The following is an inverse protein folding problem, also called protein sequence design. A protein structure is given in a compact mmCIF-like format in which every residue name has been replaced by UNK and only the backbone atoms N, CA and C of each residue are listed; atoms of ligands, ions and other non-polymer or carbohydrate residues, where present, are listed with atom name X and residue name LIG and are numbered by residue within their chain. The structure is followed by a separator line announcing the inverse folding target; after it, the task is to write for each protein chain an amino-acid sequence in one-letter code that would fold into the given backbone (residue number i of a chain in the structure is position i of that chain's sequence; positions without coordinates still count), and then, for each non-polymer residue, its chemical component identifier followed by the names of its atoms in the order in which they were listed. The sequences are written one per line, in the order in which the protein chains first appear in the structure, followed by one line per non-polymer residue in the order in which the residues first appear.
data_IF_134699724502
#
_entry.id   IF_134699724502
#
_cell.length_a   1.000
_cell.length_b   1.000
_cell.length_c   1.000
_cell.angle_alpha   90.00
_cell.angle_beta   90.00
_cell.angle_gamma   90.00
#
_symmetry.space_group_name_H-M   'P 1'
#
loop_
_entity.id
_entity.type
_entity.pdbx_description
1 polymer ?
#
# COMPACT_ATOMS: atom_id res chain seq x y z
N UNK A 1 48.78 11.55 44.19
CA UNK A 1 47.95 12.44 43.40
C UNK A 1 48.34 11.13 41.99
N UNK A 2 47.04 10.73 41.45
CA UNK A 2 45.64 10.58 41.64
C UNK A 2 45.40 8.90 41.04
N UNK A 3 44.14 8.21 42.13
CA UNK A 3 43.56 7.00 41.67
C UNK A 3 43.25 6.61 40.93
N UNK A 4 43.31 5.16 39.98
CA UNK A 4 42.43 5.31 38.75
C UNK A 4 41.84 4.37 39.83
N UNK A 5 40.50 4.24 39.76
CA UNK A 5 39.30 3.21 40.55
C UNK A 5 38.74 3.00 39.01
N UNK A 6 38.62 1.11 39.41
CA UNK A 6 38.09 0.59 38.43
C UNK A 6 36.44 0.96 38.60
N UNK A 7 35.43 0.37 37.51
CA UNK A 7 34.17 -0.06 37.84
C UNK A 7 33.57 -0.27 36.17
N UNK A 8 33.58 -1.35 35.57
CA UNK A 8 32.54 -2.22 35.17
C UNK A 8 31.83 -1.33 33.85
N UNK A 9 31.88 -1.92 32.39
CA UNK A 9 31.02 -1.65 31.67
C UNK A 9 30.48 -3.35 31.26
N UNK A 10 29.14 -2.98 31.79
CA UNK A 10 28.32 -4.40 30.99
C UNK A 10 28.37 -4.57 29.62
N UNK A 11 29.20 -5.90 29.37
CA UNK A 11 28.78 -6.15 28.27
C UNK A 11 27.24 -6.80 28.10
N UNK A 12 26.39 -6.36 27.11
CA UNK A 12 25.57 -7.44 26.45
C UNK A 12 25.85 -8.29 25.28
N UNK A 13 26.48 -9.71 25.40
CA UNK A 13 26.73 -10.31 24.60
C UNK A 13 25.45 -10.93 23.72
N UNK A 14 24.70 -9.93 22.64
CA UNK A 14 23.91 -11.08 21.78
C UNK A 14 24.85 -11.92 20.74
N UNK A 15 24.65 -13.32 21.52
CA UNK A 15 25.54 -14.58 20.25
C UNK A 15 24.63 -14.93 19.56
N UNK A 16 24.51 -14.44 18.04
CA UNK A 16 24.15 -15.13 17.09
C UNK A 16 24.82 -16.27 16.17
N UNK A 17 24.76 -16.98 15.74
CA UNK A 17 25.87 -17.82 15.28
C UNK A 17 26.78 -17.30 14.03
N UNK A 18 28.07 -17.47 14.25
CA UNK A 18 29.08 -17.51 13.78
C UNK A 18 29.04 -16.38 12.79
N UNK A 19 29.31 -15.30 13.10
CA UNK A 19 30.45 -14.36 12.34
C UNK A 19 30.89 -13.29 13.74
N UNK A 20 31.60 -12.65 14.10
CA UNK A 20 32.03 -11.91 15.11
C UNK A 20 32.27 -10.29 13.77
N UNK A 21 31.29 -9.30 14.11
CA UNK A 21 31.60 -8.20 13.55
C UNK A 21 31.57 -7.17 15.03
N UNK A 22 32.72 -6.48 15.25
CA UNK A 22 32.52 -5.57 15.79
C UNK A 22 32.14 -4.28 14.83
N UNK A 23 31.05 -3.80 16.17
CA UNK A 23 30.58 -2.75 15.80
C UNK A 23 31.02 -1.68 17.00
N UNK A 24 31.95 -0.32 16.08
CA UNK A 24 32.17 0.84 17.31
C UNK A 24 30.85 1.65 17.12
N UNK A 25 30.44 2.14 18.38
CA UNK A 25 29.75 3.22 18.92
C UNK A 25 30.32 5.03 18.02
N UNK A 26 29.97 5.13 16.66
CA UNK A 26 30.42 6.76 16.35
C UNK A 26 29.36 7.44 17.01
N UNK A 27 29.81 8.65 17.42
CA UNK A 27 28.43 9.69 17.92
C UNK A 27 28.16 10.75 17.18
N UNK A 28 27.20 11.16 17.13
CA UNK A 28 25.69 11.71 16.44
C UNK A 28 26.83 13.46 16.14
N UNK A 29 26.31 13.72 14.77
CA UNK A 29 26.73 14.71 13.72
C UNK A 29 27.98 15.13 13.53
N UNK A 30 27.85 15.84 11.77
CA UNK A 30 27.17 16.51 11.42
C UNK A 30 26.97 16.22 9.50
N UNK A 31 25.96 16.08 8.91
CA UNK A 31 25.94 16.35 7.50
C UNK A 31 26.54 16.86 6.79
N UNK A 32 27.81 16.40 5.77
CA UNK A 32 28.16 16.83 4.70
C UNK A 32 29.99 15.72 4.42
N UNK A 33 29.60 15.11 3.38
CA UNK A 33 31.00 14.47 3.08
C UNK A 33 31.02 12.80 3.38
N UNK A 34 30.55 12.28 2.75
CA UNK A 34 30.38 10.96 2.64
C UNK A 34 29.47 9.93 1.27
N UNK A 35 30.39 11.03 0.62
CA UNK A 35 30.19 10.63 -0.79
C UNK A 35 31.25 10.31 -1.62
N UNK A 36 31.77 8.87 -1.61
CA UNK A 36 32.53 8.60 -2.50
C UNK A 36 33.66 7.36 -1.71
N UNK A 37 33.07 6.09 -1.68
CA UNK A 37 34.04 5.00 -1.05
C UNK A 37 33.13 3.77 -1.35
N UNK A 38 32.72 3.74 -2.61
CA UNK A 38 32.15 2.32 -2.80
C UNK A 38 31.45 1.74 -4.74
N UNK A 39 32.77 2.13 -4.98
CA UNK A 39 33.23 1.40 -6.32
C UNK A 39 34.65 1.16 -6.39
N UNK A 40 34.34 -0.51 -6.76
CA UNK A 40 36.15 -0.75 -6.98
C UNK A 40 36.52 -2.22 -6.00
N UNK A 41 35.10 -3.30 -6.57
CA UNK A 41 35.84 -4.44 -6.42
C UNK A 41 35.35 -5.71 -7.45
N UNK A 42 35.85 -6.33 -8.67
CA UNK A 42 35.22 -7.45 -8.81
C UNK A 42 35.33 -9.02 -7.38
N UNK A 43 34.49 -9.34 -8.46
CA UNK A 43 34.30 -11.04 -7.62
C UNK A 43 33.49 -10.94 -6.17
N UNK A 44 32.04 -11.40 -6.42
CA UNK A 44 31.81 -12.24 -5.52
C UNK A 44 30.38 -12.97 -5.75
N UNK A 45 30.07 -13.84 -5.97
CA UNK A 45 28.55 -14.16 -6.47
C UNK A 45 27.92 -14.42 -5.42
N UNK A 46 26.40 -14.46 -5.83
CA UNK A 46 25.16 -14.50 -4.88
C UNK A 46 25.32 -14.49 -3.50
N UNK A 47 24.53 -13.02 -3.14
CA UNK A 47 23.19 -13.33 -2.40
C UNK A 47 23.14 -11.67 -1.84
N UNK A 48 22.88 -10.43 -3.18
CA UNK A 48 22.29 -9.30 -2.73
C UNK A 48 20.89 -9.11 -2.80
N UNK A 49 19.98 -9.48 -1.32
CA UNK A 49 18.96 -8.75 -1.11
C UNK A 49 19.12 -6.91 -1.22
N UNK A 50 18.48 -6.63 -2.96
CA UNK A 50 18.65 -5.31 -2.91
C UNK A 50 17.88 -4.71 -2.20
N UNK A 51 18.64 -3.65 -1.62
CA UNK A 51 18.14 -2.36 -0.35
C UNK A 51 17.54 -1.92 -0.79
N UNK A 52 16.02 -1.75 -0.84
CA UNK A 52 14.86 -0.96 -0.21
C UNK A 52 14.81 0.04 0.69
N UNK A 53 15.12 1.44 0.10
CA UNK A 53 15.42 2.83 0.92
C UNK A 53 14.88 2.85 2.39
N UNK A 54 15.35 3.55 3.42
CA UNK A 54 15.67 3.69 4.30
C UNK A 54 14.20 4.28 5.08
N UNK A 55 13.54 4.89 4.56
CA UNK A 55 12.32 5.38 5.27
C UNK A 55 11.29 4.34 4.98
N UNK A 56 10.84 3.66 4.30
CA UNK A 56 10.31 2.66 4.05
C UNK A 56 10.78 1.36 4.99
N UNK A 57 11.91 1.62 5.24
CA UNK A 57 12.77 -0.01 6.49
C UNK A 57 12.42 1.10 7.58
N UNK A 58 12.38 2.38 8.38
CA UNK A 58 12.02 3.07 9.10
C UNK A 58 10.55 2.67 9.69
N UNK A 59 9.53 2.67 9.12
CA UNK A 59 7.91 2.41 9.29
C UNK A 59 8.17 0.81 9.36
N UNK A 60 9.35 0.02 9.15
CA UNK A 60 8.85 -1.70 9.06
C UNK A 60 10.13 -1.92 10.52
N UNK A 61 11.09 -1.49 11.05
CA UNK A 61 11.50 -1.70 11.95
C UNK A 61 11.60 -0.91 13.31
N UNK A 62 10.41 0.03 13.51
CA UNK A 62 9.88 0.38 14.44
C UNK A 62 8.82 0.01 15.38
N UNK A 63 8.82 -1.47 14.79
CA UNK A 63 7.55 -2.13 15.41
C UNK A 63 8.10 -3.68 16.02
N UNK A 64 9.28 -3.32 15.58
CA UNK A 64 9.76 -4.92 16.53
C UNK A 64 10.89 -4.65 18.08
N UNK A 65 10.83 -3.87 18.21
CA UNK A 65 11.09 -3.37 19.48
C UNK A 65 10.08 -2.88 20.04
N UNK A 66 8.95 -3.53 20.76
CA UNK A 66 7.87 -3.11 22.06
C UNK A 66 8.05 -2.63 22.97
N UNK A 67 8.63 -1.22 22.74
CA UNK A 67 8.59 -0.12 23.61
C UNK A 67 8.61 1.52 22.93
N UNK A 68 7.77 1.99 24.32
CA UNK A 68 7.41 3.18 23.17
C UNK A 68 5.03 3.80 22.45
N UNK A 69 4.88 2.56 23.41
CA UNK A 69 2.93 3.60 22.99
C UNK A 69 2.94 4.82 23.91
N UNK A 70 3.77 5.21 24.98
CA UNK A 70 3.03 6.15 25.63
C UNK A 70 3.34 7.85 25.47
N UNK A 71 4.70 7.91 24.25
CA UNK A 71 5.09 9.21 23.90
C UNK A 71 4.53 10.19 22.87
N UNK A 72 3.31 9.18 21.81
CA UNK A 72 2.18 9.17 20.95
C UNK A 72 1.20 10.26 21.28
N UNK A 73 0.70 9.93 22.66
CA UNK A 73 -0.70 10.47 23.20
C UNK A 73 -1.01 12.04 23.13
N UNK A 74 0.46 12.77 23.14
CA UNK A 74 0.56 13.62 23.53
C UNK A 74 -0.09 14.94 22.40
N UNK A 75 0.83 14.43 20.92
CA UNK A 75 0.67 15.61 20.25
C UNK A 75 -0.83 15.45 19.19
N UNK A 76 -1.78 16.02 20.11
CA UNK A 76 -3.14 16.44 19.57
C UNK A 76 -2.53 17.93 19.40
N UNK A 77 -1.72 18.27 18.27
CA UNK A 77 -1.29 19.57 17.81
C UNK A 77 -2.08 19.72 16.42
N UNK A 78 -3.01 20.83 16.35
CA UNK A 78 -3.46 21.43 14.90
C UNK A 78 -2.60 21.07 13.76
N UNK A 79 -3.30 21.33 12.97
CA UNK A 79 -2.60 20.99 11.41
C UNK A 79 -1.22 21.62 11.45
N UNK A 80 -0.21 21.28 11.77
CA UNK A 80 1.25 21.92 11.59
C UNK A 80 1.38 22.46 9.98
N UNK A 81 1.49 23.39 10.01
CA UNK A 81 2.23 24.18 8.73
C UNK A 81 3.61 24.06 8.20
N UNK A 82 3.07 22.84 8.04
CA UNK A 82 5.01 22.17 7.79
C UNK A 82 4.88 21.92 6.03
N UNK A 83 3.83 21.66 5.61
CA UNK A 83 3.52 21.77 4.45
C UNK A 83 1.85 21.80 4.09
N UNK A 84 1.61 23.12 3.79
CA UNK A 84 0.79 23.41 3.04
C UNK A 84 0.02 22.84 1.51
N UNK A 85 -0.68 21.94 1.48
CA UNK A 85 -1.36 21.62 0.41
C UNK A 85 -2.56 22.01 0.19
N UNK A 86 -3.21 23.40 0.32
CA UNK A 86 -4.50 23.65 0.28
C UNK A 86 -4.55 24.50 -1.52
N UNK A 87 -3.46 24.82 -2.11
CA UNK A 87 -3.35 25.04 -3.59
C UNK A 87 -3.67 23.75 -4.29
N UNK A 88 -3.07 22.62 -4.02
CA UNK A 88 -3.52 21.32 -4.73
C UNK A 88 -4.93 20.77 -4.81
N UNK A 89 -5.94 20.88 -6.06
CA UNK A 89 -6.98 20.67 -5.86
C UNK A 89 -7.69 19.15 -5.79
N UNK A 90 -7.00 19.09 -4.96
CA UNK A 90 -7.38 16.96 -4.65
C UNK A 90 -7.17 17.56 -3.02
N UNK A 91 -7.02 18.45 -2.40
CA UNK A 91 -7.05 18.31 -0.96
C UNK A 91 -8.16 19.50 -0.90
N UNK A 92 -8.59 19.90 -1.73
CA UNK A 92 -9.64 20.87 -1.52
C UNK A 92 -11.13 20.32 -2.03
N UNK A 93 -11.88 20.70 -0.99
CA UNK A 93 -13.41 20.46 -0.60
C UNK A 93 -14.49 21.09 -1.49
N UNK A 94 -15.34 20.63 -2.24
CA UNK A 94 -16.87 21.43 -2.91
C UNK A 94 -16.98 22.47 -2.27
N UNK A 95 -17.59 23.73 -2.30
CA UNK A 95 -17.91 24.71 -1.81
C UNK A 95 -19.13 24.50 -1.56
N UNK A 96 -19.58 24.91 -0.25
CA UNK A 96 -21.01 24.34 0.68
C UNK A 96 -21.36 22.72 0.89
N UNK A 97 -20.19 21.92 1.18
CA UNK A 97 -20.14 20.80 0.96
C UNK A 97 -20.09 20.74 2.70
N UNK A 98 -19.24 21.86 3.21
CA UNK A 98 -18.88 21.57 4.86
C UNK A 98 -17.30 20.26 4.67
N UNK A 99 -16.45 20.66 3.95
CA UNK A 99 -15.31 19.65 3.65
C UNK A 99 -15.87 18.34 3.69
N UNK A 100 -17.26 17.77 3.40
CA UNK A 100 -17.62 16.34 2.72
C UNK A 100 -17.29 16.03 1.81
N UNK A 101 -16.90 16.57 0.69
CA UNK A 101 -17.51 15.76 -0.73
C UNK A 101 -15.88 16.65 -1.39
N UNK A 102 -14.97 16.50 -1.93
CA UNK A 102 -13.62 16.63 -2.78
C UNK A 102 -14.38 17.20 -3.65
N UNK A 103 -13.44 18.43 -4.49
CA UNK A 103 -13.89 19.62 -5.15
C UNK A 103 -14.15 18.24 -6.37
N UNK A 104 -14.80 18.70 -7.20
CA UNK A 104 -15.76 18.02 -8.35
C UNK A 104 -15.86 18.69 -9.10
N UNK A 105 -16.05 18.29 -10.81
CA UNK A 105 -16.46 18.62 -11.91
C UNK A 105 -17.93 18.97 -12.30
N UNK A 106 -18.63 18.64 -11.00
CA UNK A 106 -20.04 18.46 -11.08
C UNK A 106 -20.71 19.20 -10.40
N UNK A 107 -20.26 20.42 -9.28
CA UNK A 107 -20.05 21.19 -8.43
C UNK A 107 -21.45 20.18 -7.30
N UNK A 108 -21.52 18.61 -6.86
CA UNK A 108 -22.01 18.21 -6.35
C UNK A 108 -21.42 18.09 -4.60
N UNK A 109 -22.41 18.84 -3.74
CA UNK A 109 -22.09 19.11 -2.33
C UNK A 109 -22.47 17.94 -1.61
N UNK A 110 -23.12 17.03 -1.70
CA UNK A 110 -24.10 16.03 -0.61
C UNK A 110 -22.97 14.61 -1.16
N UNK A 111 -22.27 14.41 0.27
CA UNK A 111 -21.67 13.64 0.35
C UNK A 111 -22.44 11.79 -0.31
N UNK A 112 -23.94 12.00 -0.01
CA UNK A 112 -25.22 10.91 -0.72
C UNK A 112 -24.54 10.78 -1.72
N UNK A 113 -25.19 12.30 -2.68
CA UNK A 113 -25.33 12.22 -3.96
C UNK A 113 -23.80 11.65 -4.85
N UNK A 114 -22.95 12.19 -4.09
CA UNK A 114 -21.06 11.81 -4.75
C UNK A 114 -21.28 10.16 -4.75
N UNK A 115 -21.40 9.33 -3.37
CA UNK A 115 -21.27 8.33 -3.09
C UNK A 115 -22.46 7.75 -4.25
N UNK A 116 -23.11 7.71 -4.37
CA UNK A 116 -24.41 7.32 -5.35
C UNK A 116 -23.81 7.60 -7.30
N UNK A 117 -23.21 8.88 -7.32
CA UNK A 117 -22.72 9.08 -8.47
C UNK A 117 -21.34 8.22 -8.94
N UNK A 118 -20.34 8.24 -7.81
CA UNK A 118 -19.38 7.76 -7.90
C UNK A 118 -19.34 6.27 -8.29
N UNK A 119 -20.69 5.55 -7.08
CA UNK A 119 -21.02 4.06 -7.43
C UNK A 119 -21.41 3.60 -8.95
N UNK A 120 -22.27 4.72 -9.25
CA UNK A 120 -22.94 4.34 -10.77
C UNK A 120 -22.13 4.34 -12.04
N UNK A 121 -20.91 4.99 -11.92
CA UNK A 121 -19.66 5.22 -12.79
C UNK A 121 -18.79 3.41 -12.18
N UNK A 122 -18.67 3.62 -11.19
CA UNK A 122 -17.66 2.12 -10.62
C UNK A 122 -18.46 0.90 -11.44
N UNK A 123 -19.76 0.75 -11.33
CA UNK A 123 -20.40 -0.40 -12.32
C UNK A 123 -20.20 -0.30 -13.27
N UNK A 124 -20.80 0.77 -14.47
CA UNK A 124 -20.49 0.95 -15.63
C UNK A 124 -18.80 1.33 -16.19
N UNK A 125 -17.76 1.17 -15.01
CA UNK A 125 -16.61 1.05 -15.47
C UNK A 125 -16.39 -0.34 -15.55
N UNK A 126 -16.39 -1.15 -14.62
CA UNK A 126 -16.33 -3.18 -14.05
C UNK A 126 -16.74 -3.39 -15.51
N UNK A 127 -18.14 -3.05 -16.18
CA UNK A 127 -18.54 -3.42 -17.48
C UNK A 127 -17.75 -3.42 -18.45
N UNK A 128 -16.93 -2.08 -18.55
CA UNK A 128 -16.38 -1.71 -19.48
C UNK A 128 -14.82 -1.87 -19.81
N UNK A 129 -14.42 -2.39 -18.34
CA UNK A 129 -12.48 -2.86 -18.11
C UNK A 129 -12.93 -4.84 -19.12
N UNK A 130 -13.97 -5.13 -18.91
CA UNK A 130 -14.16 -6.65 -19.30
C UNK A 130 -13.77 -6.68 -20.11
N UNK A 131 -14.06 -5.50 -21.71
CA UNK A 131 -13.66 -5.73 -22.73
C UNK A 131 -12.71 -4.88 -22.98
N UNK A 132 -12.22 -3.95 -22.31
CA UNK A 132 -10.52 -3.70 -22.55
C UNK A 132 -9.61 -4.57 -22.09
N UNK A 133 -9.53 -5.67 -20.67
CA UNK A 133 -8.74 -6.29 -20.46
C UNK A 133 -8.98 -7.51 -21.00
N UNK A 134 -8.17 -8.28 -21.69
CA UNK A 134 -8.54 -9.84 -22.27
C UNK A 134 -7.35 -10.77 -20.77
N UNK A 135 -7.96 -12.07 -21.17
CA UNK A 135 -7.59 -12.90 -19.88
C UNK A 135 -5.89 -13.40 -19.97
N UNK A 136 -5.37 -12.90 -21.03
CA UNK A 136 -3.73 -12.75 -21.21
C UNK A 136 -3.28 -11.38 -20.64
N UNK A 137 -4.26 -10.31 -20.54
CA UNK A 137 -3.16 -9.55 -20.44
C UNK A 137 -2.75 -9.31 -18.84
N UNK A 138 -1.28 -8.91 -18.79
CA UNK A 138 -0.28 -8.18 -17.89
C UNK A 138 -0.22 -7.00 -17.57
N UNK A 139 -1.08 -6.95 -16.63
CA UNK A 139 -0.92 -5.56 -15.96
C UNK A 139 0.17 -4.89 -15.65
N UNK A 140 -0.03 -3.50 -15.74
CA UNK A 140 1.28 -2.34 -15.85
C UNK A 140 0.62 -1.24 -14.48
N UNK A 141 1.16 -0.24 -13.99
CA UNK A 141 0.63 0.70 -13.42
C UNK A 141 0.43 1.91 -13.83
N UNK A 142 0.43 1.87 -15.33
CA UNK A 142 -0.05 2.33 -16.28
C UNK A 142 -1.44 2.05 -16.79
N UNK A 143 -1.80 1.11 -16.46
CA UNK A 143 -3.44 0.27 -16.19
C UNK A 143 -3.68 0.32 -15.16
N UNK A 144 -3.39 0.64 -14.53
CA UNK A 144 -3.93 0.77 -12.61
C UNK A 144 -4.61 2.63 -12.80
N UNK A 145 -3.71 3.04 -13.32
CA UNK A 145 -4.12 4.67 -13.99
C UNK A 145 -5.21 4.73 -14.70
N UNK A 146 -5.18 4.14 -15.53
CA UNK A 146 -6.22 3.88 -16.96
C UNK A 146 -7.39 3.98 -16.31
N UNK A 147 -7.75 2.43 -15.25
CA UNK A 147 -8.47 2.14 -14.65
C UNK A 147 -9.42 3.29 -13.36
N UNK A 148 -8.13 4.31 -13.22
CA UNK A 148 -8.90 5.34 -12.25
C UNK A 148 -8.98 6.38 -13.13
N UNK A 149 -8.70 6.49 -14.24
CA UNK A 149 -9.24 7.61 -15.14
C UNK A 149 -10.87 7.28 -15.38
N UNK A 150 -10.66 6.22 -16.26
CA UNK A 150 -12.07 5.84 -16.86
C UNK A 150 -13.25 5.63 -15.83
N UNK A 151 -12.51 5.28 -14.50
CA UNK A 151 -13.90 5.08 -13.33
C UNK A 151 -14.23 6.70 -12.85
N UNK A 152 -13.08 7.89 -12.44
CA UNK A 152 -13.90 8.83 -11.60
C UNK A 152 -13.31 10.40 -12.60
N UNK A 153 -12.89 9.98 -13.77
CA UNK A 153 -12.31 11.37 -14.73
C UNK A 153 -13.85 12.17 -15.24
N UNK A 154 -15.06 11.29 -15.12
CA UNK A 154 -15.98 12.58 -15.18
C UNK A 154 -16.21 13.20 -13.77
N UNK A 155 -15.56 12.92 -12.88
CA UNK A 155 -16.05 13.46 -11.68
C UNK A 155 -14.79 14.18 -10.91
N UNK A 156 -13.92 13.67 -10.99
CA UNK A 156 -12.69 14.83 -10.34
C UNK A 156 -11.38 15.22 -11.40
N UNK A 157 -10.69 16.12 -11.51
CA UNK A 157 -9.95 16.18 -12.84
C UNK A 157 -8.50 15.79 -12.17
N UNK A 158 -8.37 15.39 -11.06
CA UNK A 158 -7.14 14.54 -10.53
C UNK A 158 -7.03 12.77 -11.21
N UNK A 159 -8.34 12.59 -11.16
CA UNK A 159 -8.36 11.19 -11.86
C UNK A 159 -7.21 10.44 -12.98
N UNK A 160 -6.90 9.36 -12.10
CA UNK A 160 -5.48 8.53 -13.37
C UNK A 160 -4.37 9.74 -12.65
N UNK A 161 -4.16 10.35 -12.06
CA UNK A 161 -3.23 11.00 -11.53
C UNK A 161 -2.38 10.56 -9.82
N UNK A 162 -1.31 10.35 -9.93
CA UNK A 162 -0.67 10.02 -8.14
C UNK A 162 -1.13 11.37 -7.31
N UNK A 163 -0.91 11.21 -6.36
CA UNK A 163 -1.10 11.51 -4.93
C UNK A 163 0.02 12.82 -4.94
N UNK A 164 -0.19 13.89 -4.77
CA UNK A 164 0.79 14.74 -3.99
C UNK A 164 0.77 15.17 -2.81
N UNK A 165 -0.49 14.47 -2.29
CA UNK A 165 -0.87 14.95 -0.72
C UNK A 165 -0.90 13.39 0.25
N UNK A 166 0.12 13.73 1.40
CA UNK A 166 0.13 12.43 2.23
C UNK A 166 -1.04 12.33 2.98
N UNK A 167 -1.38 10.55 2.87
CA UNK A 167 -2.58 10.28 3.66
C UNK A 167 -2.20 9.37 4.88
N UNK A 168 -3.41 9.25 5.55
CA UNK A 168 -3.49 8.24 6.60
C UNK A 168 -4.96 8.13 6.66
N UNK A 169 -4.91 6.46 7.10
CA UNK A 169 -6.51 6.17 7.70
C UNK A 169 -6.26 5.57 8.98
N UNK A 170 -7.50 5.80 9.95
CA UNK A 170 -7.15 4.94 11.38
C UNK A 170 -5.84 5.50 11.92
N UNK A 171 -4.76 6.69 12.14
CA UNK A 171 -3.69 6.60 12.34
C UNK A 171 -2.32 5.53 11.27
N UNK A 172 -3.05 5.10 10.65
CA UNK A 172 -2.07 4.08 9.85
C UNK A 172 -1.45 4.71 8.38
N UNK A 173 -0.34 5.28 8.57
CA UNK A 173 0.48 6.07 7.42
C UNK A 173 0.38 5.22 5.92
N UNK A 174 0.06 5.40 5.11
CA UNK A 174 0.19 5.11 3.87
C UNK A 174 1.66 5.92 3.02
N UNK A 175 2.13 5.17 1.95
CA UNK A 175 3.33 5.77 1.04
C UNK A 175 3.72 7.16 1.06
N UNK A 176 4.35 7.74 1.72
CA UNK A 176 4.96 9.12 1.40
C UNK A 176 4.56 9.49 -0.35
N UNK A 177 4.21 10.64 -0.52
CA UNK A 177 4.01 10.99 -2.46
C UNK A 177 4.95 10.88 -3.03
N UNK A 178 6.72 11.66 -2.63
CA UNK A 178 7.75 11.43 -3.25
C UNK A 178 8.23 10.02 -3.37
N UNK A 179 7.34 8.79 -3.02
CA UNK A 179 7.63 7.65 -3.02
C UNK A 179 7.04 6.64 -3.99
N UNK A 180 5.59 7.43 -4.38
CA UNK A 180 4.81 6.58 -5.31
C UNK A 180 5.27 6.43 -6.37
N UNK A 181 5.80 6.84 -7.19
CA UNK A 181 6.32 6.94 -8.49
C UNK A 181 7.51 5.10 -8.53
N UNK A 182 8.27 5.48 -7.68
CA UNK A 182 9.09 3.89 -7.56
C UNK A 182 8.72 3.13 -6.86
N UNK A 183 7.48 3.32 -5.79
CA UNK A 183 6.82 1.86 -5.77
C UNK A 183 5.89 1.37 -6.71
N UNK A 184 5.68 2.39 -7.43
CA UNK A 184 4.37 1.58 -8.45
C UNK A 184 5.31 1.06 -9.35
N UNK A 185 6.71 1.48 -10.01
CA UNK A 185 7.40 1.01 -10.69
C UNK A 185 8.10 -0.69 -10.03
N UNK A 186 7.94 -0.37 -8.90
CA UNK A 186 8.76 -1.72 -8.16
C UNK A 186 7.19 -2.97 -8.07
N UNK A 187 6.16 -2.54 -7.97
CA UNK A 187 4.74 -2.77 -8.07
C UNK A 187 5.00 -3.34 -9.63
N UNK A 188 4.85 -2.55 -10.22
CA UNK A 188 4.79 -3.32 -11.69
C UNK A 188 5.85 -4.56 -12.03
N UNK A 189 7.13 -4.11 -11.71
CA UNK A 189 7.98 -4.95 -12.01
C UNK A 189 8.13 -6.36 -11.43
N UNK A 190 7.54 -6.41 -10.27
CA UNK A 190 7.31 -7.09 -8.96
C UNK A 190 6.27 -8.01 -8.90
N UNK A 191 5.18 -7.85 -8.21
CA UNK A 191 3.53 -8.31 -8.10
C UNK A 191 2.89 -8.34 -9.44
N UNK A 192 3.00 -7.30 -10.02
CA UNK A 192 1.95 -7.32 -11.51
C UNK A 192 2.81 -8.08 -12.52
N UNK A 193 3.63 -8.02 -12.36
CA UNK A 193 4.73 -9.08 -13.72
C UNK A 193 4.57 -10.05 -13.23
N UNK A 194 4.77 -10.58 -11.88
CA UNK A 194 4.39 -12.00 -11.32
C UNK A 194 3.44 -12.66 -11.33
N UNK A 195 2.28 -11.93 -11.17
CA UNK A 195 0.80 -12.64 -10.73
C UNK A 195 -0.13 -12.42 -11.79
N UNK A 196 0.36 -11.18 -12.96
CA UNK A 196 -0.87 -11.48 -13.88
C UNK A 196 0.02 -11.96 -15.49
N UNK A 197 -0.57 -12.53 -16.15
CA UNK A 197 -1.85 -12.91 -15.80
C UNK A 197 -2.17 -13.39 -15.10
N UNK A 198 -3.58 -14.02 -14.56
CA UNK A 198 -3.56 -15.07 -13.50
C UNK A 198 -4.37 -16.15 -13.41
N UNK A 199 -3.42 -16.84 -14.34
CA UNK A 199 -3.85 -18.20 -14.70
C UNK A 199 -2.87 -19.30 -14.06
N UNK A 200 -3.18 -19.73 -12.47
CA UNK A 200 -2.33 -20.44 -11.94
C UNK A 200 -3.35 -21.91 -11.72
N UNK A 201 -2.63 -22.77 -11.81
CA UNK A 201 -3.03 -24.46 -11.54
C UNK A 201 -4.08 -24.34 -10.74
N UNK A 202 -3.48 -24.31 -9.47
CA UNK A 202 -4.22 -23.86 -8.35
C UNK A 202 -5.02 -23.14 -7.23
N UNK A 203 -6.01 -23.52 -7.08
CA UNK A 203 -6.42 -22.24 -6.39
C UNK A 203 -6.00 -22.20 -5.31
N UNK A 204 -5.18 -22.45 -4.44
CA UNK A 204 -4.20 -21.81 -3.05
C UNK A 204 -2.99 -20.60 -4.39
N UNK A 205 -2.78 -20.59 -5.79
CA UNK A 205 -1.81 -19.97 -6.26
C UNK A 205 -2.91 -18.98 -6.72
N UNK A 206 -3.69 -18.66 -6.88
CA UNK A 206 -4.93 -17.68 -7.58
C UNK A 206 -4.84 -17.04 -6.51
N UNK A 207 -5.45 -17.89 -4.68
CA UNK A 207 -5.14 -16.71 -3.74
C UNK A 207 -4.28 -16.22 -3.62
N UNK A 208 -2.69 -16.48 -3.24
CA UNK A 208 -1.95 -15.98 -2.70
C UNK A 208 -1.46 -14.80 -3.90
N UNK A 209 -2.03 -15.00 -5.16
CA UNK A 209 -2.00 -14.36 -6.51
C UNK A 209 -2.47 -12.49 -5.86
N UNK A 210 -4.21 -12.86 -5.60
CA UNK A 210 -4.86 -12.32 -5.14
C UNK A 210 -4.31 -11.20 -4.06
N UNK A 211 -4.03 -11.69 -2.84
CA UNK A 211 -3.62 -11.68 -1.49
C UNK A 211 -2.55 -10.31 -2.20
N UNK A 212 -1.63 -10.58 -2.47
CA UNK A 212 0.10 -10.06 -2.84
C UNK A 212 -0.01 -8.93 -3.24
N UNK A 213 -1.14 -8.81 -4.45
CA UNK A 213 -1.48 -7.90 -5.37
C UNK A 213 -2.02 -6.82 -5.00
N UNK A 214 -3.20 -7.49 -4.32
CA UNK A 214 -4.56 -6.77 -3.70
C UNK A 214 -3.51 -5.65 -2.41
N UNK A 215 -2.61 -6.43 -1.23
CA UNK A 215 -2.19 -5.84 -0.15
C UNK A 215 -1.01 -5.06 -0.72
N UNK A 216 -0.23 -4.87 -1.74
CA UNK A 216 1.09 -4.14 -1.77
C UNK A 216 0.42 -2.67 -2.53
N UNK A 217 -1.04 -2.81 -3.62
CA UNK A 217 -1.42 -1.53 -4.59
C UNK A 217 -2.45 -0.92 -3.18
N UNK A 218 -2.50 -1.38 -1.78
CA UNK A 218 -3.90 -0.97 -0.82
C UNK A 218 -2.55 -0.21 -0.36
N UNK A 219 -1.50 -0.96 0.46
CA UNK A 219 -0.39 -0.33 0.87
C UNK A 219 0.53 0.99 -0.05
N UNK A 220 0.94 0.91 -0.91
CA UNK A 220 1.26 1.95 -1.70
C UNK A 220 0.33 3.23 -1.79
N UNK A 221 -0.98 3.11 -1.89
CA UNK A 221 -2.27 3.95 -2.05
C UNK A 221 -2.19 5.30 -2.99
N UNK A 222 -1.67 4.85 -4.38
CA UNK A 222 -1.17 5.80 -4.95
C UNK A 222 -2.27 6.84 -5.46
N UNK A 223 -3.60 7.07 -5.32
CA UNK A 223 -4.44 8.25 -5.50
C UNK A 223 -4.96 8.70 -4.68
N UNK A 224 -5.46 9.43 -4.65
CA UNK A 224 -6.29 10.84 -3.41
C UNK A 224 -7.42 10.39 -3.26
N UNK A 225 -8.37 8.86 -3.87
CA UNK A 225 -9.37 8.30 -3.32
C UNK A 225 -9.73 7.38 -4.14
N UNK A 226 -10.42 6.50 -3.80
CA UNK A 226 -10.94 4.91 -4.82
C UNK A 226 -9.72 4.34 -4.42
N UNK A 227 -8.27 3.77 -4.03
CA UNK A 227 -7.69 3.10 -3.91
C UNK A 227 -8.01 1.61 -3.37
N UNK A 228 -9.03 1.33 -2.36
CA UNK A 228 -9.42 -0.25 -2.37
C UNK A 228 -10.42 -0.50 -3.20
N UNK A 229 -11.09 0.60 -3.76
CA UNK A 229 -12.06 0.17 -4.83
C UNK A 229 -11.18 0.07 -6.07
N UNK A 230 -10.56 0.32 -6.82
CA UNK A 230 -9.14 -0.25 -7.96
C UNK A 230 -8.78 -1.41 -7.44
N UNK A 231 -8.11 -1.63 -6.40
CA UNK A 231 -7.93 -2.97 -5.62
C UNK A 231 -8.56 -3.78 -6.00
N UNK A 232 -9.78 -3.72 -5.81
CA UNK A 232 -10.82 -4.83 -5.62
C UNK A 232 -11.16 -4.97 -7.42
N UNK A 233 -11.51 -4.19 -7.79
CA UNK A 233 -11.74 -4.42 -9.63
C UNK A 233 -10.43 -4.71 -10.12
N UNK A 234 -9.02 -4.57 -9.62
CA UNK A 234 -8.32 -5.04 -10.76
C UNK A 234 -8.26 -7.03 -9.99
N UNK A 235 -8.47 -7.00 -8.71
CA UNK A 235 -8.49 -8.00 -8.09
C UNK A 235 -9.56 -8.97 -8.40
N UNK A 236 -10.88 -8.23 -8.97
CA UNK A 236 -12.01 -9.09 -10.21
C UNK A 236 -11.11 -9.35 -11.27
N UNK A 237 -10.19 -8.54 -12.53
CA UNK A 237 -10.39 -8.69 -13.59
C UNK A 237 -9.33 -10.00 -13.73
N UNK A 238 -8.37 -10.53 -12.39
CA UNK A 238 -7.38 -11.13 -11.94
C UNK A 238 -8.19 -12.51 -11.88
N UNK A 239 -8.86 -12.34 -10.83
CA UNK A 239 -10.07 -14.01 -11.01
C UNK A 239 -10.73 -14.29 -12.08
N UNK A 240 -11.16 -13.58 -13.37
CA UNK A 240 -11.70 -13.36 -14.55
C UNK A 240 -10.56 -14.24 -15.53
N UNK A 241 -8.70 -13.70 -14.94
CA UNK A 241 -8.06 -14.43 -16.15
C UNK A 241 -7.47 -15.58 -15.56
N UNK A 242 -8.28 -16.35 -13.87
CA UNK A 242 -8.21 -17.23 -13.58
C UNK A 242 -9.39 -18.44 -14.13
N UNK A 243 -10.37 -17.93 -14.62
CA UNK A 243 -11.31 -18.52 -14.95
C UNK A 243 -12.63 -18.54 -13.85
N UNK A 244 -12.42 -17.68 -13.24
CA UNK A 244 -13.48 -17.53 -11.86
C UNK A 244 -14.32 -16.58 -12.08
N UNK A 245 -15.42 -16.66 -11.69
CA UNK A 245 -16.37 -16.00 -11.49
C UNK A 245 -16.13 -14.17 -10.81
N UNK A 246 -16.80 -13.35 -11.13
CA UNK A 246 -16.50 -12.05 -10.32
C UNK A 246 -16.72 -11.99 -8.88
N UNK A 247 -15.87 -11.49 -8.22
CA UNK A 247 -15.48 -11.72 -6.74
C UNK A 247 -16.77 -10.78 -6.27
N UNK A 248 -17.58 -11.44 -5.30
CA UNK A 248 -18.05 -11.01 -4.17
C UNK A 248 -17.60 -10.53 -2.92
N UNK A 249 -17.24 -9.53 -2.71
CA UNK A 249 -16.95 -8.50 -1.60
C UNK A 249 -17.85 -8.54 0.18
N UNK A 250 -18.69 -8.74 -0.08
CA UNK A 250 -19.94 -8.12 0.95
C UNK A 250 -19.35 -8.70 2.40
N UNK A 251 -18.37 -9.72 2.10
CA UNK A 251 -18.00 -10.54 3.36
C UNK A 251 -16.90 -9.46 3.97
N UNK A 252 -16.25 -8.28 3.55
CA UNK A 252 -15.37 -7.59 3.47
C UNK A 252 -15.75 -6.41 4.73
N UNK A 253 -17.46 -6.32 4.80
CA UNK A 253 -18.06 -5.28 5.53
C UNK A 253 -18.40 -5.35 6.82
N UNK A 254 -19.15 -4.62 6.95
CA UNK A 254 -19.00 -5.09 9.07
C UNK A 254 -18.40 -5.69 9.97
N UNK A 255 -18.09 -7.34 10.19
CA UNK A 255 -17.61 -7.59 11.27
C UNK A 255 -16.07 -8.04 10.36
N UNK A 256 -16.41 -8.46 9.17
CA UNK A 256 -15.16 -8.70 8.11
C UNK A 256 -14.02 -7.57 7.86
N UNK A 257 -14.57 -6.38 8.20
CA UNK A 257 -13.92 -4.85 7.65
C UNK A 257 -12.78 -5.02 8.67
N UNK A 258 -12.78 -5.40 10.38
CA UNK A 258 -11.90 -5.13 10.85
C UNK A 258 -10.77 -6.30 10.59
N UNK A 259 -11.45 -7.89 10.02
CA UNK A 259 -10.34 -9.05 9.73
C UNK A 259 -9.51 -8.57 8.50
N UNK A 260 -10.28 -7.46 7.54
CA UNK A 260 -9.39 -7.21 6.42
C UNK A 260 -8.39 -5.56 6.59
N UNK A 261 -8.76 -4.93 7.45
CA UNK A 261 -8.08 -3.65 7.92
C UNK A 261 -6.27 -4.81 8.50
N UNK A 262 -6.72 -5.74 9.69
CA UNK A 262 -5.58 -6.01 9.90
C UNK A 262 -4.82 -7.13 8.76
N UNK A 263 -5.63 -7.51 8.09
CA UNK A 263 -4.79 -8.31 7.01
C UNK A 263 -4.09 -7.08 5.81
N UNK A 264 -4.13 -6.12 6.09
CA UNK A 264 -3.79 -4.55 5.38
C UNK A 264 -2.49 -4.73 5.98
N UNK A 265 -2.77 -4.59 7.37
CA UNK A 265 -1.18 -3.90 7.98
C UNK A 265 -0.58 -5.02 8.37
N UNK A 266 -0.60 -6.57 8.28
CA UNK A 266 0.02 -7.48 8.25
C UNK A 266 1.15 -7.34 6.82
N UNK A 267 0.23 -6.89 5.94
CA UNK A 267 0.94 -6.85 4.43
C UNK A 267 2.53 -5.90 4.96
N UNK A 268 2.41 -5.14 5.83
CA UNK A 268 3.77 -4.25 6.23
C UNK A 268 4.94 -4.97 6.48
N UNK A 269 4.83 -6.12 7.08
CA UNK A 269 6.10 -7.26 7.51
C UNK A 269 5.98 -8.38 6.08
N UNK A 270 5.62 -8.34 4.89
CA UNK A 270 4.96 -9.19 3.89
C UNK A 270 4.67 -10.48 4.26
N UNK A 271 3.69 -9.88 5.50
CA UNK A 271 2.52 -11.50 6.14
C UNK A 271 1.31 -11.07 5.07
N UNK A 272 1.28 -11.83 4.25
CA UNK A 272 -0.06 -12.06 3.46
C UNK A 272 -0.80 -12.79 3.77
N UNK A 273 -0.57 -13.71 4.93
CA UNK A 273 -1.16 -15.09 5.08
C UNK A 273 -2.58 -14.50 5.39
N UNK A 274 -2.50 -13.25 6.25
CA UNK A 274 -4.01 -12.88 6.74
C UNK A 274 -5.01 -12.60 5.53
N UNK A 275 -4.31 -11.84 4.57
CA UNK A 275 -4.85 -11.17 3.10
C UNK A 275 -5.48 -12.56 2.30
N UNK A 276 -4.83 -13.84 2.57
CA UNK A 276 -5.22 -15.29 2.01
C UNK A 276 -6.16 -15.74 2.38
N UNK A 277 -6.46 -15.83 3.42
CA UNK A 277 -7.56 -16.24 4.29
C UNK A 277 -8.78 -15.07 4.15
N UNK A 278 -8.76 -13.62 4.18
CA UNK A 278 -9.80 -13.15 3.34
C UNK A 278 -9.99 -13.65 1.99
N UNK A 279 -9.45 -13.99 1.38
CA UNK A 279 -9.79 -13.77 -0.22
C UNK A 279 -10.25 -15.17 -0.61
N UNK A 280 -9.48 -16.58 0.40
CA UNK A 280 -10.42 -17.31 0.40
C UNK A 280 -12.06 -17.28 0.62
N UNK A 281 -12.29 -16.97 1.93
CA UNK A 281 -13.57 -16.75 1.91
C UNK A 281 -14.74 -15.95 1.03
N UNK A 282 -13.63 -14.77 0.62
CA UNK A 282 -14.75 -14.05 -1.05
C UNK A 282 -14.83 -15.15 -1.60
N UNK A 283 -13.87 -15.78 -2.24
CA UNK A 283 -13.87 -16.97 -3.58
C UNK A 283 -14.70 -17.90 -3.00
N UNK A 284 -15.20 -18.35 -1.90
CA UNK A 284 -15.79 -19.27 -1.56
C UNK A 284 -17.29 -18.96 -1.22
N UNK A 285 -17.21 -17.61 -1.09
CA UNK A 285 -18.67 -17.29 -0.70
C UNK A 285 -19.45 -16.90 -2.31
N UNK A 286 -18.12 -16.78 -2.77
CA UNK A 286 -18.47 -16.35 -4.47
C UNK A 286 -19.13 -17.70 -5.42
N UNK A 287 -18.70 -18.63 -5.06
CA UNK A 287 -19.06 -19.70 -5.33
C UNK A 287 -20.28 -20.84 -4.86
N UNK A 288 -20.03 -20.36 -3.37
CA UNK A 288 -21.49 -20.67 -3.23
C UNK A 288 -22.88 -19.83 -3.33
N UNK A 289 -22.79 -18.85 -3.89
CA UNK A 289 -23.91 -17.68 -4.37
C UNK A 289 -24.62 -17.87 -5.88
N UNK A 290 -23.48 -18.54 -6.57
CA UNK A 290 -23.54 -19.21 -8.02
C UNK A 290 -24.31 -20.43 -7.99
N UNK A 291 -24.00 -21.47 -7.28
CA UNK A 291 -24.40 -22.59 -7.32
C UNK A 291 -25.79 -22.79 -6.54
N UNK A 292 -26.69 -21.86 -5.74
CA UNK A 292 -27.98 -21.18 -5.61
C UNK A 292 -29.03 -21.01 -6.65
N UNK A 293 -28.14 -20.08 -7.88
CA UNK A 293 -28.65 -19.28 -8.70
C UNK A 293 -29.01 -20.15 -10.03
#
# INVERSE_FOLDING_TARGET
MRETKSSNLLFTVITCNRKSILCHEANVAPIKEAFSACYQSPHVENSCICLTSRSYLLARCAQASGNHIEHWRKYNMKKSKRYDTSHLIEDQSELGSRGRVLKNKLGITSKREMDKREKAEQIRTIEELTNIFGVDHRFTASDICKIHRLWLSNIYVWAGKYRQVTMSKNSFPFAFPAQIHRLMTEFEKGPLHKFTPCRFKTFGEVIKALAIVHTELVLIHPFREGNGRIARMLATLMVLQAGLPPLDFRNMFGRGKKDYIKAVQAGMARNYKPMEKVFAAVIRKTLRVREQK
#
